data_IF_340302301569
#
_entry.id   IF_340302301569
#
_cell.length_a   1.000
_cell.length_b   1.000
_cell.length_c   1.000
_cell.angle_alpha   90.00
_cell.angle_beta   90.00
_cell.angle_gamma   90.00
#
_symmetry.space_group_name_H-M   'P 1'
#
loop_
_entity.id
_entity.type
_entity.pdbx_description
1 polymer ?
#
# COMPACT_ATOMS: atom_id res chain seq x y z
N UNK A 1 8.23 3.20 -2.33
CA UNK A 1 6.61 3.20 -2.76
C UNK A 1 5.96 2.38 -3.90
N UNK A 2 6.65 2.27 -4.90
CA UNK A 2 6.12 1.52 -6.11
C UNK A 2 6.32 0.24 -5.72
N UNK A 3 7.83 0.04 -5.60
CA UNK A 3 8.02 -1.26 -5.04
C UNK A 3 7.04 -1.91 -3.89
N UNK A 4 6.96 -1.58 -2.90
CA UNK A 4 5.93 -1.89 -1.74
C UNK A 4 4.50 -1.94 -1.99
N UNK A 5 3.98 -1.22 -3.01
CA UNK A 5 2.78 -1.32 -3.85
C UNK A 5 2.38 -2.92 -4.50
N UNK A 6 3.42 -2.66 -5.29
CA UNK A 6 3.09 -4.07 -6.09
C UNK A 6 3.61 -5.44 -5.51
N UNK A 7 4.30 -5.49 -4.19
CA UNK A 7 4.17 -6.58 -3.72
C UNK A 7 3.55 -6.59 -2.49
N UNK A 8 2.61 -5.82 -2.02
CA UNK A 8 1.63 -5.80 -1.59
C UNK A 8 -0.22 -6.77 -2.39
N UNK A 9 -0.01 -5.83 -3.50
CA UNK A 9 -1.02 -6.25 -4.38
C UNK A 9 -0.55 -8.28 -4.38
N UNK A 10 0.39 -8.29 -4.91
CA UNK A 10 1.01 -9.52 -5.15
C UNK A 10 0.83 -10.54 -4.00
N UNK A 11 1.00 -10.03 -2.51
CA UNK A 11 0.79 -10.59 -1.79
C UNK A 11 -0.65 -11.01 -1.48
N UNK A 12 -1.64 -9.91 -1.39
CA UNK A 12 -2.86 -10.50 -2.14
C UNK A 12 -3.69 -11.07 -3.16
N UNK A 13 -2.81 -11.46 -4.02
CA UNK A 13 -3.23 -12.54 -5.29
C UNK A 13 -4.34 -13.70 -5.23
N UNK A 14 -4.50 -14.00 -3.43
CA UNK A 14 -5.35 -14.88 -2.93
C UNK A 14 -6.70 -14.17 -2.46
N UNK A 15 -6.82 -13.11 -2.89
CA UNK A 15 -8.57 -12.95 -2.40
C UNK A 15 -9.87 -13.28 -2.53
N UNK A 16 -9.54 -14.31 -3.76
CA UNK A 16 -10.66 -15.26 -4.80
C UNK A 16 -10.77 -16.33 -4.00
N UNK A 17 -9.54 -16.78 -3.17
CA UNK A 17 -9.86 -18.35 -1.90
C UNK A 17 -10.67 -17.74 -0.93
N UNK A 18 -11.03 -16.26 -0.48
CA UNK A 18 -11.58 -16.35 0.63
C UNK A 18 -13.27 -15.76 -0.10
N UNK A 19 -14.08 -16.30 1.02
CA UNK A 19 -15.83 -15.81 0.33
C UNK A 19 -16.06 -14.07 1.35
N UNK A 20 -16.38 -13.68 0.23
CA UNK A 20 -16.70 -12.14 0.11
C UNK A 20 -18.71 -11.94 0.41
N UNK A 21 -19.15 -11.19 1.73
CA UNK A 21 -20.38 -11.19 1.74
C UNK A 21 -20.49 -9.74 0.33
N UNK A 22 -21.12 -10.26 -0.23
CA UNK A 22 -21.34 -9.11 -1.74
C UNK A 22 -22.83 -8.01 -1.07
N UNK A 23 -22.56 -6.71 -0.96
CA UNK A 23 -23.69 -5.95 0.04
C UNK A 23 -23.55 -4.63 -0.52
N UNK A 24 -24.21 -3.42 0.38
CA UNK A 24 -23.89 -1.98 -0.93
C UNK A 24 -23.13 -1.76 -0.09
N UNK A 25 -22.08 -2.68 0.95
CA UNK A 25 -20.66 -1.15 1.87
C UNK A 25 -19.29 -2.34 0.79
N UNK A 26 -20.08 -3.33 0.00
CA UNK A 26 -18.48 -4.36 -0.39
C UNK A 26 -18.85 -4.40 -1.72
N UNK A 27 -17.64 -4.12 -2.83
CA UNK A 27 -17.43 -4.32 -3.80
C UNK A 27 -17.37 -5.50 -3.99
N UNK A 28 -18.38 -6.49 -5.21
CA UNK A 28 -18.15 -7.66 -5.51
C UNK A 28 -16.32 -7.98 -6.04
N UNK A 29 -15.94 -8.97 -5.85
CA UNK A 29 -14.96 -9.28 -7.00
C UNK A 29 -15.28 -10.23 -8.06
N UNK A 30 -15.44 -9.73 -9.48
CA UNK A 30 -16.01 -10.03 -10.21
C UNK A 30 -15.90 -11.77 -10.96
N UNK A 31 -14.39 -11.71 -10.61
CA UNK A 31 -13.62 -12.68 -11.49
C UNK A 31 -12.91 -13.27 -10.41
N UNK A 32 -13.49 -13.72 -8.94
CA UNK A 32 -12.16 -14.58 -8.25
C UNK A 32 -11.53 -15.99 -8.40
N UNK A 33 -12.13 -16.37 -9.70
CA UNK A 33 -10.85 -17.34 -9.94
C UNK A 33 -9.66 -16.79 -10.44
N UNK A 34 -9.51 -15.73 -11.23
CA UNK A 34 -8.40 -14.61 -11.36
C UNK A 34 -7.58 -14.46 -10.37
N UNK A 35 -8.24 -14.68 -8.71
CA UNK A 35 -7.44 -14.32 -7.52
C UNK A 35 -7.05 -15.11 -6.66
N UNK A 36 -6.75 -16.40 -7.44
CA UNK A 36 -6.05 -17.92 -6.48
C UNK A 36 -4.88 -18.15 -6.21
N UNK A 37 -3.84 -16.77 -6.49
CA UNK A 37 -2.39 -17.60 -6.23
C UNK A 37 -1.76 -17.25 -4.79
N UNK A 38 -1.28 -18.37 -4.44
CA UNK A 38 -0.48 -18.29 -3.51
C UNK A 38 1.08 -17.69 -3.84
N UNK A 39 1.99 -16.50 -4.02
CA UNK A 39 3.15 -16.22 -4.56
C UNK A 39 4.07 -16.13 -3.29
N UNK A 40 5.00 -16.41 -3.35
CA UNK A 40 6.50 -16.57 -2.60
C UNK A 40 7.13 -15.40 -3.11
N UNK A 41 6.78 -14.30 -2.11
CA UNK A 41 7.35 -13.02 -2.24
C UNK A 41 9.01 -12.71 -2.40
N UNK A 42 9.63 -13.77 -1.17
CA UNK A 42 11.36 -13.50 -1.24
C UNK A 42 11.41 -14.05 -2.72
N UNK A 43 10.98 -15.14 -3.66
CA UNK A 43 11.80 -15.28 -4.88
C UNK A 43 11.50 -14.35 -5.68
N UNK A 44 9.66 -13.56 -6.00
CA UNK A 44 9.81 -12.77 -6.75
C UNK A 44 10.28 -11.39 -6.40
N UNK A 45 10.90 -11.01 -5.53
CA UNK A 45 11.88 -10.00 -5.07
C UNK A 45 13.06 -10.58 -5.92
N UNK A 46 13.55 -12.14 -5.75
CA UNK A 46 15.03 -12.43 -6.23
C UNK A 46 14.98 -12.46 -7.99
N UNK A 47 13.63 -12.60 -8.56
CA UNK A 47 13.45 -12.49 -10.09
C UNK A 47 13.33 -11.19 -10.72
N UNK A 48 12.79 -9.97 -9.80
CA UNK A 48 12.96 -8.74 -10.14
C UNK A 48 14.62 -8.15 -10.25
N UNK A 49 15.49 -8.46 -8.75
CA UNK A 49 16.46 -8.01 -8.48
C UNK A 49 17.54 -8.34 -9.72
N UNK A 50 17.46 -9.92 -10.26
CA UNK A 50 18.10 -10.32 -11.30
C UNK A 50 17.76 -10.00 -12.66
N UNK A 51 16.55 -10.37 -12.92
CA UNK A 51 16.40 -10.94 -13.81
C UNK A 51 15.43 -9.42 -14.92
N UNK A 52 15.28 -8.48 -14.13
CA UNK A 52 14.49 -7.48 -14.46
C UNK A 52 15.11 -6.11 -14.64
N UNK A 53 14.53 -5.48 -15.56
CA UNK A 53 14.94 -4.09 -15.76
C UNK A 53 14.65 -2.90 -14.37
N UNK A 54 14.12 -3.68 -13.12
CA UNK A 54 13.99 -2.76 -12.41
C UNK A 54 15.18 -2.92 -11.19
N UNK A 55 16.02 -3.69 -11.55
CA UNK A 55 17.32 -3.91 -10.42
C UNK A 55 18.23 -2.54 -10.07
N UNK A 56 17.92 -2.73 -8.83
CA UNK A 56 18.51 -1.75 -8.13
C UNK A 56 19.15 -2.09 -6.72
N UNK A 57 20.18 -1.24 -5.73
CA UNK A 57 20.78 -1.98 -4.63
C UNK A 57 19.76 -1.53 -3.45
N UNK A 58 18.11 -0.48 -3.87
CA UNK A 58 17.49 -0.70 -2.60
C UNK A 58 16.59 -2.24 -2.78
N UNK A 59 16.47 -2.29 -4.37
CA UNK A 59 15.47 -3.97 -4.38
C UNK A 59 16.59 -5.16 -3.81
N UNK A 60 17.67 -4.58 -4.10
CA UNK A 60 18.61 -5.98 -3.45
C UNK A 60 18.34 -5.78 -1.85
N UNK A 61 18.16 -4.64 -1.24
CA UNK A 61 18.04 -4.82 0.24
C UNK A 61 16.45 -5.19 0.54
N UNK A 62 15.44 -4.87 -0.47
CA UNK A 62 13.81 -5.29 -0.15
C UNK A 62 14.24 -7.52 -0.16
N UNK A 63 14.92 -7.76 -1.42
CA UNK A 63 14.95 -8.63 -1.36
C UNK A 63 15.49 -9.60 0.18
N UNK A 64 16.35 -9.30 0.62
CA UNK A 64 17.31 -9.78 1.68
C UNK A 64 16.30 -9.73 2.65
N UNK A 65 15.79 -8.38 2.51
CA UNK A 65 14.43 -8.47 4.47
C UNK A 65 13.41 -9.52 4.00
N UNK A 66 13.32 -9.58 2.53
CA UNK A 66 12.03 -10.46 2.46
C UNK A 66 12.89 -12.33 3.02
N UNK A 67 13.70 -12.59 2.53
CA UNK A 67 14.30 -13.59 2.65
C UNK A 67 14.31 -13.94 4.40
N UNK A 68 14.96 -13.09 5.17
CA UNK A 68 15.02 -12.85 6.61
C UNK A 68 13.44 -12.91 6.97
N UNK A 69 12.34 -12.38 7.04
CA UNK A 69 11.60 -12.34 6.82
C UNK A 69 10.21 -12.20 5.80
N UNK A 70 9.51 -13.48 5.22
CA UNK A 70 8.95 -13.58 4.14
C UNK A 70 7.72 -12.17 4.23
N UNK A 71 7.06 -12.85 5.84
CA UNK A 71 5.36 -12.13 5.88
C UNK A 71 5.98 -10.24 6.87
N UNK A 72 7.05 -10.12 7.13
CA UNK A 72 8.35 -8.96 7.54
C UNK A 72 7.06 -8.94 8.93
N UNK A 73 6.88 -9.75 10.15
CA UNK A 73 6.28 -10.01 11.06
C UNK A 73 6.80 -9.25 12.20
N UNK A 74 8.31 -8.63 12.03
CA UNK A 74 9.24 -8.14 13.07
C UNK A 74 8.53 -6.28 12.77
N UNK A 75 8.16 -5.82 11.77
CA UNK A 75 7.45 -4.09 11.35
C UNK A 75 5.85 -4.32 11.53
N UNK A 76 6.03 -2.94 12.05
CA UNK A 76 4.50 -2.27 12.36
C UNK A 76 4.10 -1.74 11.64
N UNK A 77 5.01 -1.54 9.72
CA UNK A 77 4.70 -0.61 8.78
C UNK A 77 4.29 0.85 9.05
N UNK A 78 5.03 1.09 10.44
CA UNK A 78 5.36 2.59 10.56
C UNK A 78 6.25 3.48 10.30
N UNK A 79 6.08 4.46 9.55
CA UNK A 79 7.43 5.09 8.44
C UNK A 79 7.63 6.09 8.45
N UNK A 80 8.34 6.43 9.04
CA UNK A 80 9.63 7.87 9.36
C UNK A 80 9.22 8.91 8.11
N UNK A 81 9.36 10.02 8.32
CA UNK A 81 9.63 11.51 7.28
C UNK A 81 10.88 11.79 8.22
N UNK A 82 12.13 11.77 7.41
CA UNK A 82 13.02 12.65 8.05
C UNK A 82 13.33 13.94 7.38
N UNK A 83 12.48 14.89 6.48
CA UNK A 83 12.50 15.95 5.69
C UNK A 83 12.39 15.96 4.33
N UNK A 84 13.07 15.19 3.82
CA UNK A 84 13.77 15.13 2.35
C UNK A 84 12.55 15.20 1.40
N UNK A 85 11.64 14.27 1.77
CA UNK A 85 10.30 14.31 0.88
C UNK A 85 9.67 15.73 0.95
N UNK A 86 9.67 16.54 2.05
CA UNK A 86 9.24 17.42 2.42
C UNK A 86 9.60 18.52 1.56
N UNK A 87 10.88 18.71 1.77
CA UNK A 87 12.05 19.59 0.99
C UNK A 87 11.78 19.19 -0.14
N UNK A 88 11.85 18.53 -0.76
CA UNK A 88 11.71 18.24 -2.32
C UNK A 88 10.27 19.03 -2.92
N UNK A 89 8.98 18.34 -2.25
CA UNK A 89 8.13 18.59 -2.53
C UNK A 89 8.15 19.89 -2.67
N UNK A 90 8.43 21.18 -1.41
CA UNK A 90 7.89 22.64 -1.55
C UNK A 90 9.04 23.22 -2.24
N UNK A 91 10.22 22.70 -2.80
CA UNK A 91 10.78 22.79 -3.99
C UNK A 91 10.17 23.13 -5.46
N UNK A 92 9.49 21.48 -5.72
CA UNK A 92 8.74 21.57 -6.50
C UNK A 92 7.57 22.60 -6.62
N UNK A 93 7.28 22.97 -5.67
CA UNK A 93 5.80 24.02 -5.65
C UNK A 93 6.92 25.16 -5.91
N UNK A 94 7.74 25.83 -5.38
CA UNK A 94 8.39 27.09 -5.28
C UNK A 94 8.98 27.21 -6.82
N UNK A 95 9.52 25.86 -7.68
CA UNK A 95 9.74 26.38 -8.82
C UNK A 95 8.38 26.16 -9.89
N UNK A 96 7.39 25.93 -9.35
CA UNK A 96 6.24 25.38 -10.10
C UNK A 96 6.38 24.46 -11.26
N UNK A 97 6.80 23.25 -10.63
CA UNK A 97 6.92 21.98 -11.33
C UNK A 97 6.02 20.77 -10.64
N UNK A 98 5.47 19.95 -11.71
CA UNK A 98 4.51 19.12 -10.96
C UNK A 98 5.72 17.91 -10.33
N UNK A 99 4.78 17.22 -9.19
CA UNK A 99 5.58 16.31 -8.53
C UNK A 99 4.79 15.24 -8.21
N UNK A 100 4.15 14.75 -8.69
CA UNK A 100 2.94 14.00 -7.94
C UNK A 100 2.89 12.63 -7.20
N UNK A 101 3.68 12.21 -8.00
CA UNK A 101 4.28 10.87 -7.40
C UNK A 101 5.26 10.79 -5.87
N UNK A 102 5.89 11.71 -5.91
CA UNK A 102 7.01 12.06 -4.58
C UNK A 102 6.14 12.29 -3.30
N UNK A 103 5.17 13.17 -4.26
CA UNK A 103 4.39 13.77 -2.88
C UNK A 103 3.28 12.84 -2.18
N UNK A 104 2.73 12.22 -2.89
CA UNK A 104 1.76 10.66 -2.71
C UNK A 104 2.95 10.25 -1.89
N UNK A 105 4.17 9.52 -2.19
CA UNK A 105 4.85 8.91 -1.35
C UNK A 105 5.06 9.36 -0.05
N UNK A 106 5.32 10.93 0.15
CA UNK A 106 5.35 12.18 1.26
C UNK A 106 4.17 10.99 1.88
N UNK A 107 3.23 11.34 1.55
CA UNK A 107 1.71 11.38 2.23
C UNK A 107 1.37 10.02 2.88
N UNK A 108 1.80 9.17 1.82
CA UNK A 108 1.97 7.67 2.44
C UNK A 108 2.51 7.40 3.66
N UNK A 109 3.75 8.03 4.04
CA UNK A 109 4.35 8.28 5.41
C UNK A 109 3.59 8.69 6.62
N UNK A 110 2.52 10.00 6.24
CA UNK A 110 1.88 10.43 7.62
C UNK A 110 0.45 9.30 7.68
N UNK A 111 0.17 8.59 7.06
CA UNK A 111 -0.94 7.68 6.63
C UNK A 111 -0.37 6.21 7.29
N UNK A 112 0.77 6.23 7.40
CA UNK A 112 1.60 4.76 7.87
C UNK A 112 1.52 5.18 9.66
N UNK A 113 0.87 6.64 10.09
CA UNK A 113 1.47 7.07 11.87
C UNK A 113 0.56 7.31 12.00
N UNK A 114 -0.88 7.01 11.00
CA UNK A 114 -2.34 7.25 11.98
C UNK A 114 -2.59 8.98 11.75
N UNK A 115 -2.06 9.73 11.04
CA UNK A 115 -2.65 11.29 11.42
C UNK A 115 -3.96 11.43 10.18
N UNK A 116 -4.30 10.04 9.68
CA UNK A 116 -5.60 10.31 8.80
C UNK A 116 -6.97 10.15 9.56
N UNK A 117 -6.45 9.43 10.57
CA UNK A 117 -7.59 9.16 11.60
C UNK A 117 -8.88 10.29 11.79
N UNK A 118 -9.02 11.53 11.97
CA UNK A 118 -9.53 12.33 12.40
C UNK A 118 -10.61 12.51 10.57
N UNK A 119 -9.87 12.29 9.76
CA UNK A 119 -10.73 12.22 7.86
C UNK A 119 -11.31 11.08 8.06
N UNK A 120 -11.04 10.24 8.18
CA UNK A 120 -11.88 8.96 8.45
C UNK A 120 -13.10 8.82 8.86
N UNK A 121 -13.02 8.99 10.11
CA UNK A 121 -14.00 9.54 10.92
C UNK A 121 -14.92 10.71 10.16
N UNK A 122 -14.56 11.70 9.81
CA UNK A 122 -15.68 12.30 8.95
C UNK A 122 -15.84 11.88 7.68
N UNK A 123 -15.24 10.93 7.22
CA UNK A 123 -16.09 10.49 5.78
C UNK A 123 -17.26 9.27 5.89
N UNK A 124 -17.03 8.31 7.42
CA UNK A 124 -17.62 7.40 7.48
C UNK A 124 -19.37 8.14 8.41
N UNK A 125 -18.95 9.15 9.18
CA UNK A 125 -19.99 10.10 10.03
C UNK A 125 -20.41 10.79 8.28
N UNK A 126 -20.13 11.25 7.48
CA UNK A 126 -21.10 11.50 6.40
C UNK A 126 -21.63 10.36 5.95
N UNK A 127 -20.93 9.12 5.51
CA UNK A 127 -21.64 7.96 4.69
C UNK A 127 -22.90 7.60 5.65
N UNK A 128 -23.09 7.85 7.14
CA UNK A 128 -23.72 7.30 8.07
C UNK A 128 -25.20 8.46 7.79
N UNK A 129 -25.01 9.82 7.94
CA UNK A 129 -25.60 11.02 7.68
C UNK A 129 -26.87 11.06 6.51
N UNK A 130 -25.61 10.54 5.07
CA UNK A 130 -26.11 10.92 3.82
C UNK A 130 -27.00 9.54 3.83
N UNK A 131 -26.61 8.26 3.95
CA UNK A 131 -27.05 6.58 3.52
C UNK A 131 -27.66 5.99 4.70
N UNK A 132 -27.14 6.27 5.88
CA UNK A 132 -28.09 5.69 6.95
C UNK A 132 -26.90 4.34 7.42
N UNK A 133 -25.72 4.49 6.60
CA UNK A 133 -24.59 3.28 6.51
C UNK A 133 -24.00 3.20 8.28
N UNK A 134 -24.05 2.35 8.96
CA UNK A 134 -23.45 1.80 9.98
C UNK A 134 -21.62 1.52 9.70
N UNK A 135 -21.26 2.19 10.23
CA UNK A 135 -19.21 1.29 10.17
C UNK A 135 -19.70 0.37 10.87
N UNK A 136 -18.63 -0.88 9.67
CA UNK A 136 -18.04 -2.16 9.66
C UNK A 136 -17.09 -2.49 11.10
N UNK A 137 -17.59 -3.24 12.21
CA UNK A 137 -17.13 -3.95 12.90
C UNK A 137 -15.52 -4.29 12.09
N UNK A 138 -14.29 -4.08 12.39
CA UNK A 138 -13.38 -4.91 11.72
C UNK A 138 -12.75 -6.16 12.40
#
# INVERSE_FOLDING_TARGET
AAYAEGLNILKNANAGKVERQADAETAPLDHPEYYRYDLDLPEVAEVWRRGSVVGSWLLDLTAAALQESPDLADFAGRVSDSGEGRWTSIAAIDEGVPAPVLTTALYERFYSRGLDDFGDKVLSAMRKQFGGHDEKSG
#
